data_IF_710339153569
#
_entry.id   IF_710339153569
#
_cell.length_a   1.000
_cell.length_b   1.000
_cell.length_c   1.000
_cell.angle_alpha   90.00
_cell.angle_beta   90.00
_cell.angle_gamma   90.00
#
_symmetry.space_group_name_H-M   'P 1'
#
loop_
_entity.id
_entity.type
_entity.pdbx_description
1 polymer ?
#
# COMPACT_ATOMS: atom_id res chain seq x y z
N UNK A 1 -16.75 9.75 9.63
CA UNK A 1 -15.82 9.51 8.46
C UNK A 1 -17.30 8.71 7.78
N UNK A 2 -17.59 9.55 6.44
CA UNK A 2 -18.94 8.89 5.73
C UNK A 2 -18.98 7.48 5.54
N UNK A 3 -20.30 6.20 5.70
CA UNK A 3 -20.09 5.63 5.53
C UNK A 3 -20.44 5.07 4.34
N UNK A 4 -19.48 4.43 3.49
CA UNK A 4 -19.74 4.06 1.57
C UNK A 4 -20.78 3.28 1.99
N UNK A 5 -22.11 3.18 1.04
CA UNK A 5 -22.94 2.15 0.91
C UNK A 5 -22.50 0.86 0.53
N UNK A 6 -22.67 -0.12 0.26
CA UNK A 6 -22.16 -1.16 -0.67
C UNK A 6 -23.13 -1.37 -1.46
N UNK A 7 -24.46 -1.17 -1.94
CA UNK A 7 -25.11 -0.49 -3.11
C UNK A 7 -23.86 0.54 -4.08
N UNK A 8 -24.23 1.62 -3.76
CA UNK A 8 -23.08 2.50 -4.34
C UNK A 8 -21.37 2.01 -4.45
N UNK A 9 -20.64 0.91 -3.58
CA UNK A 9 -20.24 0.86 -4.01
C UNK A 9 -19.90 0.08 -4.88
N UNK A 10 -20.49 -1.09 -5.31
CA UNK A 10 -20.63 -2.05 -6.33
C UNK A 10 -21.14 -1.37 -7.72
N UNK A 11 -22.02 -0.46 -7.49
CA UNK A 11 -22.13 0.44 -8.75
C UNK A 11 -20.85 0.96 -9.27
N UNK A 12 -20.33 1.80 -8.48
CA UNK A 12 -18.92 2.26 -8.83
C UNK A 12 -18.13 1.58 -9.38
N UNK A 13 -18.09 0.33 -8.64
CA UNK A 13 -17.04 -1.22 -9.60
C UNK A 13 -17.35 -1.30 -10.88
N UNK A 14 -18.94 -1.66 -11.02
CA UNK A 14 -19.01 -2.09 -12.50
C UNK A 14 -18.39 -1.13 -13.03
N UNK A 15 -19.25 0.21 -12.97
CA UNK A 15 -18.84 1.39 -13.97
C UNK A 15 -17.04 1.81 -14.11
N UNK A 16 -16.50 1.42 -13.33
CA UNK A 16 -14.81 1.78 -13.48
C UNK A 16 -14.32 0.55 -14.14
N UNK A 17 -15.04 -0.40 -14.09
CA UNK A 17 -15.03 -1.99 -14.55
C UNK A 17 -14.94 -1.61 -15.90
N UNK A 18 -16.04 -1.24 -16.42
CA UNK A 18 -16.65 -1.38 -17.65
C UNK A 18 -15.97 0.10 -18.53
N UNK A 19 -15.77 1.08 -18.11
CA UNK A 19 -14.96 2.13 -18.54
C UNK A 19 -13.73 1.95 -18.83
N UNK A 20 -12.66 1.89 -17.55
CA UNK A 20 -11.61 1.93 -17.36
C UNK A 20 -10.91 0.49 -17.93
N UNK A 21 -11.64 -0.73 -18.07
CA UNK A 21 -11.13 -1.92 -18.21
C UNK A 21 -11.82 -3.30 -18.79
N UNK A 22 -12.58 -3.02 -19.82
CA UNK A 22 -14.06 -3.68 -20.20
C UNK A 22 -13.19 -5.02 -20.33
N UNK A 23 -12.09 -5.95 -20.63
CA UNK A 23 -12.23 -6.94 -21.30
C UNK A 23 -11.48 -7.52 -19.95
N UNK A 24 -11.04 -7.29 -18.73
CA UNK A 24 -10.28 -7.73 -17.49
C UNK A 24 -10.91 -8.77 -16.84
N UNK A 25 -12.21 -9.06 -16.64
CA UNK A 25 -13.10 -9.79 -15.52
C UNK A 25 -14.32 -10.51 -16.58
N UNK A 26 -14.33 -11.03 -17.67
CA UNK A 26 -14.82 -11.39 -19.01
C UNK A 26 -15.99 -12.71 -17.82
N UNK A 27 -15.90 -13.57 -17.21
CA UNK A 27 -16.79 -14.30 -16.11
C UNK A 27 -17.41 -13.60 -15.09
N UNK A 28 -17.23 -12.18 -15.15
CA UNK A 28 -17.70 -11.50 -13.90
C UNK A 28 -17.47 -12.04 -12.20
N UNK A 29 -16.38 -12.29 -12.08
CA UNK A 29 -16.18 -13.32 -10.69
C UNK A 29 -15.80 -12.50 -9.97
N UNK A 30 -15.03 -11.83 -10.15
CA UNK A 30 -14.72 -10.55 -8.84
C UNK A 30 -15.21 -9.65 -8.66
N UNK A 31 -15.66 -9.22 -7.31
CA UNK A 31 -16.43 -8.63 -6.40
C UNK A 31 -15.62 -7.83 -5.28
N UNK A 32 -16.48 -6.72 -5.50
CA UNK A 32 -16.19 -5.56 -3.85
C UNK A 32 -17.48 -5.59 -2.86
N UNK A 33 -16.25 -5.53 -1.82
CA UNK A 33 -16.68 -5.48 -0.41
C UNK A 33 -16.19 -4.54 0.23
N UNK A 34 -16.96 -4.56 1.53
CA UNK A 34 -16.31 -3.23 2.55
C UNK A 34 -15.74 -4.18 3.51
N UNK A 35 -14.49 -3.67 3.51
CA UNK A 35 -13.39 -4.55 4.68
C UNK A 35 -13.79 -4.44 6.16
N UNK A 36 -14.02 -5.24 6.73
CA UNK A 36 -14.17 -5.44 7.86
C UNK A 36 -12.95 -4.40 9.11
N UNK A 37 -13.24 -3.40 9.65
CA UNK A 37 -12.49 -2.73 10.29
C UNK A 37 -11.37 -3.54 11.65
N UNK A 38 -12.09 -5.34 12.27
CA UNK A 38 -10.96 -5.97 12.68
C UNK A 38 -10.14 -6.57 12.10
N UNK A 39 -9.94 -6.86 10.69
CA UNK A 39 -8.96 -7.31 10.08
C UNK A 39 -8.41 -5.92 8.86
N UNK A 40 -8.41 -4.53 9.24
CA UNK A 40 -7.65 -3.65 8.89
C UNK A 40 -6.39 -3.91 9.01
N UNK A 41 -5.49 -3.84 7.81
CA UNK A 41 -4.22 -3.72 7.96
C UNK A 41 -4.13 -1.97 8.69
N UNK A 42 -3.39 -1.62 9.70
CA UNK A 42 -3.26 -0.15 10.14
C UNK A 42 -3.20 0.87 9.23
N UNK A 43 -2.94 0.29 7.93
CA UNK A 43 -2.79 1.74 7.03
C UNK A 43 -3.24 1.55 5.89
N UNK A 44 -4.20 0.08 5.77
CA UNK A 44 -4.31 0.03 4.20
C UNK A 44 -5.23 0.82 3.69
N UNK A 45 -5.83 1.27 2.46
CA UNK A 45 -7.28 1.82 2.17
C UNK A 45 -8.05 0.94 1.51
N UNK A 46 -7.38 -0.16 0.74
CA UNK A 46 -7.99 -1.44 0.50
C UNK A 46 -7.05 -2.85 0.21
N UNK A 47 -7.74 -3.90 0.21
CA UNK A 47 -6.97 -4.87 -0.45
C UNK A 47 -6.79 -6.19 -1.34
N UNK A 48 -7.17 -6.11 -1.89
CA UNK A 48 -7.03 -7.40 -2.93
C UNK A 48 -6.88 -8.92 -2.49
N UNK A 49 -7.97 -10.03 -2.35
CA UNK A 49 -8.07 -11.39 -2.39
C UNK A 49 -7.99 -11.86 -2.74
N UNK A 50 -6.73 -12.27 -4.16
CA UNK A 50 -7.00 -12.83 -5.07
C UNK A 50 -7.64 -14.42 -5.19
N UNK A 51 -7.20 -15.28 -4.17
CA UNK A 51 -8.22 -16.22 -3.69
C UNK A 51 -9.50 -16.18 -3.91
N UNK A 52 -9.98 -15.17 -3.40
CA UNK A 52 -11.58 -15.23 -2.98
C UNK A 52 -12.41 -14.12 -3.81
N UNK A 53 -11.27 -13.64 -5.35
CA UNK A 53 -11.63 -12.75 -5.95
C UNK A 53 -12.22 -12.04 -5.59
N UNK A 54 -11.96 -10.92 -4.47
CA UNK A 54 -12.43 -10.17 -3.61
C UNK A 54 -11.45 -8.83 -4.07
N UNK A 55 -12.17 -7.41 -3.99
CA UNK A 55 -11.33 -6.27 -3.42
C UNK A 55 -11.97 -5.57 -2.64
N UNK A 56 -11.73 -5.99 -0.81
CA UNK A 56 -12.09 -5.34 0.31
C UNK A 56 -11.59 -4.15 0.23
N UNK A 57 -12.64 -2.57 0.44
CA UNK A 57 -12.19 -1.43 0.33
C UNK A 57 -12.71 -1.11 2.06
N UNK A 58 -11.45 -0.77 2.82
CA UNK A 58 -11.39 -0.33 3.98
C UNK A 58 -12.21 0.83 4.28
N UNK A 59 -11.52 1.94 2.98
CA UNK A 59 -11.35 3.41 3.72
C UNK A 59 -11.84 4.31 2.19
N UNK A 60 -11.98 5.35 1.97
CA UNK A 60 -11.47 6.08 0.61
C UNK A 60 -10.72 7.44 1.46
N UNK A 61 -9.40 7.35 1.22
CA UNK A 61 -8.54 8.16 1.53
C UNK A 61 -8.76 9.55 1.13
N UNK A 62 -9.32 10.79 2.09
CA UNK A 62 -9.98 11.93 1.44
C UNK A 62 -8.69 12.99 0.57
N UNK A 63 -7.85 12.68 0.44
CA UNK A 63 -7.18 12.71 -1.15
C UNK A 63 -7.50 12.18 -2.23
N UNK A 64 -7.93 11.30 -2.34
CA UNK A 64 -8.55 10.50 -3.36
C UNK A 64 -10.16 10.19 -3.78
N UNK A 65 -10.45 9.92 -4.71
CA UNK A 65 -12.38 9.66 -4.72
C UNK A 65 -12.35 8.10 -4.91
N UNK A 66 -13.36 7.67 -4.48
CA UNK A 66 -13.37 5.89 -4.58
C UNK A 66 -12.79 5.32 -6.04
N UNK A 67 -13.55 6.49 -7.38
CA UNK A 67 -13.05 5.48 -8.27
C UNK A 67 -11.55 5.66 -8.71
N UNK A 68 -10.38 6.58 -8.47
CA UNK A 68 -9.22 6.43 -8.60
C UNK A 68 -8.90 4.95 -7.53
N UNK A 69 -9.21 4.86 -6.22
CA UNK A 69 -9.17 3.65 -5.79
C UNK A 69 -9.43 2.40 -5.94
N UNK A 70 -10.75 2.49 -6.78
CA UNK A 70 -10.96 1.17 -7.50
C UNK A 70 -10.05 0.96 -8.75
N UNK A 71 -9.56 2.13 -9.57
CA UNK A 71 -8.48 2.10 -10.45
C UNK A 71 -7.27 0.94 -10.03
N UNK A 72 -6.59 1.99 -9.37
CA UNK A 72 -5.94 1.37 -8.56
C UNK A 72 -5.64 -0.25 -7.85
N UNK A 73 -7.00 -0.44 -7.28
CA UNK A 73 -7.11 -2.23 -6.86
C UNK A 73 -7.36 -2.75 -7.77
N UNK A 74 -7.62 -2.25 -9.37
CA UNK A 74 -8.44 -3.25 -10.18
C UNK A 74 -7.00 -3.58 -11.20
N UNK A 75 -5.82 -2.46 -10.96
CA UNK A 75 -4.65 -2.54 -11.78
C UNK A 75 -3.42 -3.82 -11.04
N UNK A 76 -3.68 -3.95 -9.57
CA UNK A 76 -3.18 -4.82 -8.77
C UNK A 76 -4.36 -6.20 -9.34
N UNK A 77 -5.34 -6.07 -9.87
CA UNK A 77 -5.62 -8.04 -10.01
C UNK A 77 -5.35 -7.96 -11.75
N UNK A 78 -5.51 -6.88 -12.07
CA UNK A 78 -5.10 -7.37 -13.81
C UNK A 78 -3.80 -7.94 -14.20
N UNK A 79 -2.85 -6.98 -13.56
CA UNK A 79 -1.53 -7.45 -13.52
C UNK A 79 -0.81 -8.34 -12.78
N UNK A 80 -1.56 -9.08 -11.55
CA UNK A 80 -1.15 -10.22 -10.72
C UNK A 80 -0.54 -9.87 -10.20
N UNK A 81 -0.24 -8.57 -9.57
CA UNK A 81 0.70 -8.04 -9.22
C UNK A 81 0.58 -7.10 -7.52
N UNK A 82 1.17 -7.80 -6.41
CA UNK A 82 0.52 -6.77 -5.37
C UNK A 82 1.51 -5.56 -5.22
N UNK A 83 2.47 -5.15 -5.81
CA UNK A 83 3.28 -4.75 -5.89
C UNK A 83 3.04 -3.23 -7.27
N UNK A 84 3.48 -2.38 -7.24
CA UNK A 84 3.10 -0.50 -7.98
C UNK A 84 4.51 -1.26 -9.51
N UNK A 85 4.56 -1.98 -10.22
CA UNK A 85 5.80 -2.32 -10.69
C UNK A 85 5.31 -1.55 -12.43
N UNK A 86 6.44 -1.93 -13.44
CA UNK A 86 6.09 -1.15 -14.84
C UNK A 86 4.40 -2.02 -15.19
N UNK A 87 4.24 -3.07 -15.21
CA UNK A 87 3.07 -3.30 -15.75
C UNK A 87 1.55 -2.43 -15.02
N UNK A 88 1.73 -2.15 -13.70
CA UNK A 88 0.94 -1.82 -12.71
C UNK A 88 0.44 -0.05 -13.38
N UNK A 89 2.27 0.29 -13.18
CA UNK A 89 1.99 2.21 -13.90
C UNK A 89 1.24 1.91 -14.99
N UNK A 90 1.34 0.95 -15.87
CA UNK A 90 1.05 1.17 -17.42
C UNK A 90 -0.19 1.34 -17.40
N UNK A 91 -0.73 0.56 -16.68
CA UNK A 91 -1.93 0.42 -16.31
C UNK A 91 -2.92 1.64 -16.00
N UNK A 92 -2.23 2.56 -14.89
CA UNK A 92 -2.34 4.08 -14.27
C UNK A 92 -2.80 4.52 -15.24
N UNK A 93 -1.62 4.89 -16.25
CA UNK A 93 -1.38 5.79 -16.98
C UNK A 93 -2.65 5.86 -18.27
N UNK A 94 -2.65 4.43 -18.82
CA UNK A 94 -3.53 4.05 -19.65
C UNK A 94 -5.05 4.51 -19.32
N UNK A 95 -5.17 4.44 -17.63
CA UNK A 95 -6.84 4.71 -17.28
C UNK A 95 -6.83 6.26 -17.08
N UNK A 96 -5.42 6.93 -17.02
CA UNK A 96 -5.35 8.23 -16.90
C UNK A 96 -5.79 9.18 -18.17
N UNK A 97 -5.77 8.35 -19.24
CA UNK A 97 -5.95 9.05 -20.37
C UNK A 97 -7.20 9.32 -20.65
N UNK A 98 -8.38 8.18 -19.95
CA UNK A 98 -9.84 8.92 -20.08
C UNK A 98 -10.67 8.94 -18.93
N UNK A 99 -9.81 9.19 -18.22
CA UNK A 99 -10.14 9.70 -16.49
C UNK A 99 -10.72 11.34 -16.37
N UNK A 100 -11.84 11.70 -15.92
CA UNK A 100 -11.92 13.05 -15.78
C UNK A 100 -11.05 13.52 -14.86
N UNK A 101 -10.83 15.02 -15.65
CA UNK A 101 -9.60 16.13 -15.14
C UNK A 101 -8.88 15.25 -13.71
N UNK A 102 -10.03 15.52 -12.64
CA UNK A 102 -9.82 15.38 -11.26
C UNK A 102 -8.85 13.61 -10.35
N UNK A 103 -9.63 12.75 -11.46
CA UNK A 103 -9.08 11.10 -11.39
C UNK A 103 -7.39 11.28 -11.42
N UNK A 104 -7.49 11.86 -13.05
CA UNK A 104 -6.46 11.92 -14.24
C UNK A 104 -5.15 12.36 -13.07
N UNK A 105 -5.61 13.98 -12.27
CA UNK A 105 -4.67 14.59 -11.61
C UNK A 105 -4.43 13.41 -10.31
N UNK A 106 -5.18 12.42 -9.90
CA UNK A 106 -5.06 11.82 -8.57
C UNK A 106 -4.33 10.40 -9.38
N UNK A 107 -4.11 10.18 -10.15
CA UNK A 107 -3.35 9.01 -10.79
C UNK A 107 -2.11 9.50 -11.44
N UNK A 108 -1.95 10.80 -12.20
CA UNK A 108 -0.28 11.28 -12.42
C UNK A 108 0.03 11.85 -11.11
N UNK A 109 -0.17 12.29 -9.83
CA UNK A 109 0.59 12.67 -8.38
C UNK A 109 1.09 11.37 -8.07
N UNK A 110 -0.06 10.06 -8.38
CA UNK A 110 0.68 8.71 -8.00
C UNK A 110 1.58 8.17 -8.73
N UNK A 111 2.17 8.36 -10.06
CA UNK A 111 2.65 7.71 -10.60
C UNK A 111 3.83 8.78 -10.43
N UNK A 112 3.79 9.91 -10.66
CA UNK A 112 4.96 11.23 -10.01
C UNK A 112 5.30 10.42 -8.73
N UNK A 113 4.84 10.19 -7.63
CA UNK A 113 5.33 9.78 -6.42
C UNK A 113 6.19 8.51 -6.57
N UNK A 114 5.69 7.47 -7.36
CA UNK A 114 6.43 6.42 -7.79
C UNK A 114 7.79 6.56 -8.42
N UNK A 115 7.92 7.05 -9.11
CA UNK A 115 9.02 7.65 -10.26
C UNK A 115 10.02 8.33 -9.57
N UNK A 116 9.60 9.37 -8.64
CA UNK A 116 10.65 9.74 -7.93
C UNK A 116 11.84 9.18 -6.88
N UNK A 117 11.47 8.08 -6.88
CA UNK A 117 12.57 6.92 -5.89
C UNK A 117 13.91 7.42 -6.32
N UNK A 118 14.09 8.04 -5.26
CA UNK A 118 16.12 7.31 -5.16
C UNK A 118 16.57 6.38 -4.45
N UNK A 119 17.95 6.04 -4.44
CA UNK A 119 18.04 4.95 -3.23
C UNK A 119 18.30 4.94 -2.18
N UNK A 120 18.87 6.73 -1.66
CA UNK A 120 18.76 7.28 -0.27
C UNK A 120 17.16 6.84 0.18
N UNK A 121 16.27 6.72 -0.69
CA UNK A 121 14.55 7.18 0.05
C UNK A 121 14.26 5.85 0.33
N UNK A 122 14.57 4.91 -0.43
CA UNK A 122 14.51 3.41 -0.27
C UNK A 122 15.23 2.99 1.45
N UNK A 123 16.54 3.49 1.23
CA UNK A 123 17.28 2.53 2.37
C UNK A 123 17.06 3.44 3.63
N UNK A 124 16.37 4.94 3.28
CA UNK A 124 15.83 5.62 4.80
C UNK A 124 14.37 4.89 5.44
N UNK A 125 13.97 4.63 4.33
CA UNK A 125 12.79 4.19 4.49
C UNK A 125 12.35 2.85 5.18
N UNK A 126 13.80 1.98 4.59
CA UNK A 126 13.39 0.38 5.17
C UNK A 126 14.28 0.56 6.55
N UNK A 127 14.99 1.83 6.90
CA UNK A 127 15.15 1.52 8.38
C UNK A 127 14.35 1.75 9.32
N UNK A 128 13.59 2.80 8.97
CA UNK A 128 12.68 3.34 9.55
C UNK A 128 11.53 2.40 9.95
N UNK A 129 11.63 1.89 8.85
CA UNK A 129 10.37 0.34 9.53
C UNK A 129 11.11 -0.50 10.26
N UNK A 130 12.14 -0.55 10.26
CA UNK A 130 12.81 -1.35 11.17
C UNK A 130 13.06 -1.13 12.39
N UNK A 131 13.15 0.56 12.52
CA UNK A 131 13.18 1.50 14.19
C UNK A 131 12.00 1.73 14.34
N UNK A 132 10.47 1.74 13.92
CA UNK A 132 9.10 2.05 13.82
C UNK A 132 8.11 1.51 14.35
N UNK A 133 8.04 0.15 13.70
CA UNK A 133 7.29 -0.83 13.12
C UNK A 133 7.64 -2.05 13.76
N UNK A 134 6.44 -3.07 14.33
CA UNK A 134 6.74 -4.59 14.46
C UNK A 134 6.75 -5.48 13.55
N UNK A 135 6.36 -4.98 12.17
CA UNK A 135 6.49 -5.72 11.30
C UNK A 135 7.66 -6.63 11.03
N UNK A 136 7.94 -7.77 10.01
CA UNK A 136 9.08 -8.52 9.80
C UNK A 136 9.24 -7.60 8.71
N UNK A 137 10.83 -8.20 7.88
CA UNK A 137 11.40 -8.04 7.35
C UNK A 137 10.50 -8.05 5.70
N UNK A 138 10.04 -9.17 5.53
CA UNK A 138 9.21 -9.52 4.43
C UNK A 138 8.13 -8.31 4.61
N UNK A 139 7.23 -8.29 5.21
CA UNK A 139 6.55 -6.90 5.78
C UNK A 139 6.95 -5.57 4.99
N UNK A 140 8.12 -5.50 5.40
CA UNK A 140 8.50 -3.99 5.13
C UNK A 140 9.46 -4.27 3.67
N UNK A 141 9.43 -4.71 3.54
CA UNK A 141 10.17 -5.08 1.93
C UNK A 141 8.88 -4.41 0.36
N UNK A 142 8.13 -5.34 1.30
CA UNK A 142 6.57 -5.19 0.40
C UNK A 142 6.16 -4.32 0.68
N UNK A 143 6.36 -3.46 1.45
CA UNK A 143 6.07 -2.05 1.67
C UNK A 143 6.52 -0.92 0.80
N UNK A 144 7.83 -1.34 0.88
CA UNK A 144 9.03 -0.39 0.23
C UNK A 144 8.72 -0.64 -1.57
N UNK A 145 8.42 -2.01 -1.89
CA UNK A 145 8.17 -2.07 -3.21
C UNK A 145 6.78 -1.76 -3.89
N UNK A 146 5.51 -1.36 -2.72
CA UNK A 146 4.88 -0.60 -3.50
C UNK A 146 4.81 0.86 -3.06
N UNK A 147 5.46 1.06 -2.11
CA UNK A 147 5.54 2.47 -2.08
C UNK A 147 6.03 3.59 -2.83
N UNK A 148 7.50 2.20 -3.71
CA UNK A 148 8.55 3.03 -4.66
C UNK A 148 7.99 2.40 -6.44
N UNK A 149 7.55 1.43 -6.39
CA UNK A 149 6.86 0.73 -7.44
C UNK A 149 7.63 -0.46 -8.43
N UNK A 150 8.23 -0.65 -7.20
CA UNK A 150 9.23 -1.45 -7.05
C UNK A 150 9.26 -2.72 -7.30
N UNK A 151 9.30 -3.33 -8.53
CA UNK A 151 9.64 -5.28 -8.46
C UNK A 151 10.22 -5.73 -7.62
N UNK A 152 9.90 -7.19 -7.80
CA UNK A 152 10.88 -8.26 -7.16
C UNK A 152 12.19 -8.03 -7.58
N UNK A 153 12.25 -8.03 -9.22
CA UNK A 153 13.66 -8.17 -9.77
C UNK A 153 14.17 -7.07 -9.69
N UNK A 154 13.84 -5.85 -9.15
CA UNK A 154 14.33 -4.43 -9.07
C UNK A 154 15.27 -4.30 -7.47
N UNK A 155 14.67 -5.27 -6.60
CA UNK A 155 15.72 -5.61 -5.68
C UNK A 155 16.59 -5.57 -5.71
N UNK A 156 17.42 -6.22 -6.52
CA UNK A 156 18.74 -6.56 -6.80
C UNK A 156 19.55 -5.24 -6.59
N UNK A 157 19.43 -3.90 -7.03
CA UNK A 157 19.97 -2.99 -6.70
C UNK A 157 19.92 -2.66 -5.72
N UNK A 158 19.30 -3.42 -4.58
CA UNK A 158 19.32 -2.81 -3.09
C UNK A 158 19.45 -3.99 -2.27
N UNK A 159 21.17 -4.42 -2.51
CA UNK A 159 21.50 -5.58 -1.55
C UNK A 159 21.31 -5.58 -0.08
N UNK A 160 21.69 -4.56 0.31
CA UNK A 160 21.55 -4.06 1.68
C UNK A 160 20.50 -3.71 2.57
N UNK A 161 19.25 -4.13 1.87
CA UNK A 161 17.88 -3.98 2.38
C UNK A 161 17.66 -4.28 3.03
N UNK A 162 18.05 -5.87 3.66
CA UNK A 162 18.25 -6.67 5.09
C UNK A 162 18.55 -5.97 6.07
N UNK A 163 19.96 -5.73 5.98
CA UNK A 163 20.93 -4.96 6.68
C UNK A 163 20.72 -3.44 7.11
N UNK A 164 19.81 -2.77 6.64
CA UNK A 164 19.29 -1.51 7.00
C UNK A 164 18.08 -1.50 7.62
N UNK A 165 17.31 -2.88 7.22
CA UNK A 165 15.94 -2.71 8.53
C UNK A 165 16.66 -3.39 9.69
N UNK A 166 17.19 -4.84 9.86
CA UNK A 166 17.85 -5.38 10.94
C UNK A 166 18.46 -4.11 12.02
N UNK A 167 18.91 -3.14 11.40
CA UNK A 167 19.91 -2.55 12.32
C UNK A 167 19.31 -1.28 12.83
N UNK A 168 18.24 -0.90 11.83
CA UNK A 168 17.14 0.05 12.49
C UNK A 168 16.38 -0.76 13.78
N UNK A 169 15.99 -2.18 13.70
CA UNK A 169 15.40 -2.72 14.65
C UNK A 169 16.37 -3.27 15.74
N UNK A 170 17.70 -3.35 15.68
CA UNK A 170 18.37 -3.27 16.89
C UNK A 170 18.20 -1.98 17.67
N UNK A 171 18.84 -1.21 16.94
CA UNK A 171 18.63 0.28 17.79
C UNK A 171 17.06 0.54 18.21
N UNK A 172 15.93 0.12 18.01
CA UNK A 172 14.72 0.17 18.26
C UNK A 172 15.08 -0.64 19.79
N UNK A 173 16.02 -1.62 19.71
CA UNK A 173 15.23 -2.96 20.90
C UNK A 173 16.37 -2.15 22.15
N UNK A 174 17.90 -1.73 21.74
CA UNK A 174 18.35 -1.14 22.38
C UNK A 174 18.06 -0.11 23.49
N UNK A 175 17.44 0.82 22.40
CA UNK A 175 16.17 2.05 22.84
C UNK A 175 15.27 1.73 23.94
N UNK A 176 14.39 0.89 23.57
CA UNK A 176 13.66 0.35 24.52
C UNK A 176 14.45 -0.32 25.95
N UNK A 177 15.75 -0.93 25.50
CA UNK A 177 16.35 -2.03 27.24
C UNK A 177 16.82 -0.50 28.00
N UNK A 178 16.97 0.53 27.44
CA UNK A 178 17.54 1.69 28.33
C UNK A 178 16.19 2.24 29.04
N UNK A 179 15.12 2.00 28.52
CA UNK A 179 14.27 3.58 28.55
C UNK A 179 13.87 2.30 30.44
N UNK A 180 13.01 0.79 30.11
CA UNK A 180 13.53 -0.07 30.78
C UNK A 180 13.91 0.25 32.18
N UNK A 181 14.97 0.28 31.93
CA UNK A 181 16.40 -0.25 32.98
C UNK A 181 16.02 1.52 33.78
N UNK A 182 15.90 2.49 32.89
CA UNK A 182 16.07 3.72 33.27
C UNK A 182 14.78 4.51 34.48
N UNK A 183 13.32 3.25 33.55
CA UNK A 183 12.14 3.73 34.55
C UNK A 183 12.14 2.74 36.08
N UNK A 184 12.86 1.29 36.04
CA UNK A 184 13.38 0.69 36.96
C UNK A 184 14.46 1.44 37.59
N UNK A 185 15.11 2.00 37.85
CA UNK A 185 15.81 2.68 38.57
C UNK A 185 15.36 4.39 39.11
N UNK A 186 13.95 4.96 38.24
CA UNK A 186 13.14 6.05 38.91
C UNK A 186 12.56 5.41 39.84
N UNK A 187 11.56 3.97 39.58
CA UNK A 187 10.70 3.44 40.96
C UNK A 187 11.53 2.90 41.87
N UNK A 188 12.92 2.63 42.23
CA UNK A 188 13.58 2.73 43.25
C UNK A 188 13.71 3.60 44.38
N UNK A 189 13.69 5.27 43.56
CA UNK A 189 13.91 5.94 44.40
C UNK A 189 12.79 6.73 45.24
N UNK A 190 11.56 6.17 45.50
CA UNK A 190 10.42 6.62 45.45
C UNK A 190 9.79 5.91 46.80
N UNK A 191 10.42 5.20 47.77
CA UNK A 191 10.51 3.88 49.00
C UNK A 191 11.20 5.00 49.84
#
# INVERSE_FOLDING_TARGET
MSTISLRYLRKEFDRVKQKYFPRWDKKGLWKVCRGWPKFRPRRAAARCYFHKKRIAIFRVPKRYTLEWLLIHEICHVVTRDSFHGTAWLKRMAKAAEIAPLRVKKEIEEDIKQLQCTTKRLIYDEIWCLGLSTNLNFNCARGKIMRNHGLSVTDLRFFPRLKFWFDNGRRIKLTIKSIVRETEKRGNKGNI
#
